data_IF_367029513959
#
_entry.id   IF_367029513959
#
_cell.length_a   1.000
_cell.length_b   1.000
_cell.length_c   1.000
_cell.angle_alpha   90.00
_cell.angle_beta   90.00
_cell.angle_gamma   90.00
#
_symmetry.space_group_name_H-M   'P 1'
#
loop_
_entity.id
_entity.type
_entity.pdbx_description
1 polymer ?
#
# COMPACT_ATOMS: atom_id res chain seq x y z
N UNK A 1 -19.91 10.32 5.40
CA UNK A 1 -18.21 9.53 5.64
C UNK A 1 -17.40 10.05 4.65
N UNK A 2 -16.35 10.54 5.02
CA UNK A 2 -15.01 10.71 4.17
C UNK A 2 -14.57 9.16 3.73
N UNK A 3 -14.18 9.12 2.63
CA UNK A 3 -13.77 8.12 2.28
C UNK A 3 -12.38 8.00 2.61
N UNK A 4 -11.58 7.17 3.31
CA UNK A 4 -10.42 7.35 3.68
C UNK A 4 -9.35 7.12 2.14
N UNK A 5 -8.60 8.11 1.51
CA UNK A 5 -8.17 8.31 0.81
C UNK A 5 -6.89 6.76 0.27
N UNK A 6 -6.32 6.76 -0.89
CA UNK A 6 -5.04 5.71 -0.73
C UNK A 6 -4.31 6.80 -1.98
N UNK A 7 -3.55 7.00 -1.25
CA UNK A 7 -2.27 8.13 -2.61
C UNK A 7 -1.32 7.18 -2.72
N UNK A 8 -0.33 7.32 -3.49
CA UNK A 8 0.87 6.67 -3.94
C UNK A 8 2.04 7.71 -4.67
N UNK A 9 3.12 7.06 -4.01
CA UNK A 9 4.15 7.98 -4.66
C UNK A 9 4.75 8.06 -6.32
N UNK A 10 5.46 8.76 -6.72
CA UNK A 10 5.55 8.44 -8.03
C UNK A 10 6.03 7.12 -8.36
N UNK A 11 7.14 6.37 -7.04
CA UNK A 11 8.03 5.01 -7.38
C UNK A 11 6.45 4.26 -7.55
N UNK A 12 6.11 4.16 -6.02
CA UNK A 12 5.25 3.02 -5.94
C UNK A 12 4.12 2.82 -7.04
N UNK A 13 3.61 4.37 -7.82
CA UNK A 13 3.24 3.82 -9.01
C UNK A 13 3.85 3.17 -10.23
N UNK A 14 4.83 3.67 -10.66
CA UNK A 14 6.06 2.89 -11.54
C UNK A 14 6.07 1.81 -11.07
N UNK A 15 5.79 0.96 -9.94
CA UNK A 15 6.30 -0.47 -9.52
C UNK A 15 5.11 -1.19 -9.78
N UNK A 16 4.00 -0.40 -9.41
CA UNK A 16 2.56 -1.25 -10.09
C UNK A 16 2.35 -1.24 -11.22
N UNK A 17 2.67 -0.28 -12.19
CA UNK A 17 2.64 -0.39 -13.75
C UNK A 17 3.75 -1.42 -14.26
N UNK A 18 4.69 -1.99 -14.06
CA UNK A 18 5.74 -2.92 -14.52
C UNK A 18 4.91 -4.41 -13.74
N UNK A 19 3.88 -4.62 -13.13
CA UNK A 19 3.38 -5.88 -12.32
C UNK A 19 2.11 -6.03 -13.47
N UNK A 20 1.59 -7.53 -13.75
CA UNK A 20 1.10 -8.03 -14.02
C UNK A 20 -0.10 -7.43 -12.91
N UNK A 21 -1.47 -7.44 -14.12
CA UNK A 21 -2.85 -7.24 -13.60
C UNK A 21 -2.99 -7.94 -11.95
N UNK A 22 -2.98 -9.07 -11.75
CA UNK A 22 -3.54 -10.02 -10.91
C UNK A 22 -2.36 -10.06 -9.83
N UNK A 23 -1.28 -9.66 -10.26
CA UNK A 23 -0.21 -9.14 -8.53
C UNK A 23 -0.80 -7.73 -8.45
N UNK A 24 -1.17 -6.62 -9.38
CA UNK A 24 -1.15 -5.13 -8.89
C UNK A 24 -2.48 -5.19 -8.21
N UNK A 25 -3.39 -6.08 -8.21
CA UNK A 25 -4.70 -5.57 -8.04
C UNK A 25 -4.62 -6.26 -6.11
N UNK A 26 -3.70 -7.58 -6.11
CA UNK A 26 -3.62 -8.43 -5.28
C UNK A 26 -2.79 -7.05 -4.55
N UNK A 27 -1.63 -6.64 -4.13
CA UNK A 27 -1.39 -5.25 -3.11
C UNK A 27 -2.31 -4.09 -3.37
N UNK A 28 -2.76 -3.79 -4.14
CA UNK A 28 -3.87 -2.67 -4.12
C UNK A 28 -4.90 -3.17 -2.97
N UNK A 29 -5.56 -4.68 -3.05
CA UNK A 29 -6.41 -5.06 -2.36
C UNK A 29 -5.91 -5.01 -0.95
N UNK A 30 -4.63 -5.60 -0.45
CA UNK A 30 -3.66 -5.59 0.64
C UNK A 30 -3.74 -4.15 1.13
N UNK A 31 -3.27 -3.17 0.22
CA UNK A 31 -3.21 -1.89 1.07
C UNK A 31 -4.82 -1.18 1.48
N UNK A 32 -5.49 -1.48 0.49
CA UNK A 32 -7.10 -1.06 1.25
C UNK A 32 -7.22 -1.82 1.91
N UNK A 33 -7.32 -2.88 2.34
CA UNK A 33 -7.96 -3.50 3.34
C UNK A 33 -6.60 -3.19 4.57
N UNK A 34 -5.76 -3.08 4.60
CA UNK A 34 -4.45 -2.01 5.80
C UNK A 34 -5.74 -0.52 5.86
N UNK A 35 -5.70 0.03 4.94
CA UNK A 35 -5.76 1.38 4.88
C UNK A 35 -7.34 1.65 5.66
N UNK A 36 -7.96 0.57 5.74
CA UNK A 36 -9.60 0.57 6.27
C UNK A 36 -9.71 0.23 7.72
N UNK A 37 -8.40 -0.50 8.31
CA UNK A 37 -8.53 -1.11 9.77
C UNK A 37 -6.70 -1.06 9.57
N UNK A 38 -5.97 0.77 10.22
CA UNK A 38 -4.74 0.50 10.44
C UNK A 38 -4.79 0.58 12.04
N UNK A 39 -3.68 -0.06 12.13
CA UNK A 39 -3.08 0.06 13.88
C UNK A 39 -3.21 1.40 14.00
N UNK A 40 -3.31 1.29 15.60
CA UNK A 40 -3.58 2.69 16.32
C UNK A 40 -1.88 3.28 16.08
N UNK A 41 -1.98 4.14 15.59
CA UNK A 41 -0.41 4.81 15.44
C UNK A 41 -0.44 6.19 15.18
N UNK A 42 0.33 6.97 15.83
CA UNK A 42 0.04 8.68 15.65
C UNK A 42 -0.09 8.79 13.48
N UNK A 43 -0.13 10.67 13.19
CA UNK A 43 -0.06 10.25 12.35
C UNK A 43 1.49 10.90 11.59
N UNK A 44 1.77 10.65 10.58
CA UNK A 44 3.06 9.94 9.46
C UNK A 44 3.93 8.88 10.55
N UNK A 45 3.07 7.89 10.71
CA UNK A 45 3.77 6.76 11.51
C UNK A 45 3.73 6.06 9.85
N UNK A 46 5.09 5.48 10.26
CA UNK A 46 5.28 4.75 8.84
C UNK A 46 5.22 2.91 9.11
N UNK A 47 4.37 2.13 8.40
CA UNK A 47 3.93 0.82 8.85
C UNK A 47 4.30 -0.41 7.27
N UNK A 48 4.54 -1.04 7.43
CA UNK A 48 4.80 -2.21 6.27
C UNK A 48 3.61 -3.10 6.62
N UNK A 49 3.54 -3.34 5.28
CA UNK A 49 2.31 -3.88 5.08
C UNK A 49 3.20 -4.91 3.72
N UNK A 50 2.75 -6.45 4.39
CA UNK A 50 3.53 -7.46 3.99
C UNK A 50 2.16 -8.01 2.69
N UNK A 51 2.18 -8.08 1.68
CA UNK A 51 1.79 -8.64 0.28
C UNK A 51 1.22 -9.93 0.66
N UNK A 52 0.33 -10.86 1.07
CA UNK A 52 0.57 -12.36 1.03
C UNK A 52 0.43 -12.77 -0.68
N UNK A 53 1.15 -14.38 -0.73
CA UNK A 53 1.47 -15.22 -1.95
C UNK A 53 2.54 -14.67 -2.72
N UNK A 54 3.61 -14.07 -2.18
CA UNK A 54 4.65 -14.05 -2.26
C UNK A 54 5.64 -13.36 -1.98
N UNK A 55 7.27 -12.88 -2.71
CA UNK A 55 7.92 -11.40 -2.06
C UNK A 55 7.49 -10.31 -2.27
N UNK A 56 6.86 -9.63 -1.96
CA UNK A 56 6.15 -8.19 -1.66
C UNK A 56 5.55 -7.59 -0.69
N UNK A 57 6.10 -6.38 -0.57
CA UNK A 57 5.51 -5.49 0.54
C UNK A 57 5.47 -3.80 0.20
N UNK A 58 4.39 -3.57 0.53
CA UNK A 58 4.11 -1.85 0.73
C UNK A 58 4.66 -1.50 2.13
N UNK A 59 5.80 -0.16 1.90
CA UNK A 59 5.77 0.71 2.86
C UNK A 59 4.68 2.02 2.68
N UNK A 60 4.17 2.43 3.51
CA UNK A 60 2.56 3.12 3.53
C UNK A 60 3.54 4.06 5.20
N UNK A 61 2.71 5.47 5.05
CA UNK A 61 2.74 6.42 5.96
C UNK A 61 1.31 6.75 6.30
N UNK A 62 1.16 6.25 7.60
CA UNK A 62 -1.01 6.94 7.76
C UNK A 62 -1.02 8.06 8.32
N UNK A 63 -2.15 8.71 7.51
CA UNK A 63 -2.32 9.90 7.32
C UNK A 63 -3.48 10.17 7.94
N UNK A 64 -4.34 10.91 8.95
CA UNK A 64 -5.44 11.38 9.92
C UNK A 64 -6.54 10.95 9.09
N UNK A 65 -6.59 10.97 7.56
CA UNK A 65 -7.51 10.81 6.24
C UNK A 65 -6.88 9.97 5.18
N UNK A 66 -6.14 9.59 5.17
CA UNK A 66 -5.31 9.09 4.47
C UNK A 66 -4.37 8.24 4.08
N UNK A 67 -3.59 7.18 3.08
CA UNK A 67 -2.42 6.68 3.53
C UNK A 67 -2.05 6.70 1.83
N UNK A 68 -0.51 7.33 2.64
CA UNK A 68 0.02 7.93 1.70
C UNK A 68 1.37 6.18 1.36
N UNK A 69 1.15 6.19 0.03
CA UNK A 69 2.18 4.61 -0.59
C UNK A 69 3.51 5.03 -0.55
N UNK A 70 4.14 5.04 -0.13
CA UNK A 70 5.92 5.10 0.22
C UNK A 70 6.29 5.05 -1.29
N UNK A 71 6.63 3.33 -0.60
CA UNK A 71 6.83 2.28 -1.77
C UNK A 71 6.43 1.04 -1.92
N UNK A 72 6.60 0.43 -3.13
CA UNK A 72 5.88 -0.75 -2.95
C UNK A 72 7.92 -1.72 -3.66
N UNK A 73 7.67 -2.87 -3.29
CA UNK A 73 8.54 -4.12 -3.28
C UNK A 73 7.67 -5.14 -3.84
N UNK A 74 8.10 -5.23 -5.16
CA UNK A 74 7.24 -6.96 -5.47
C UNK A 74 8.35 -7.42 -6.42
N UNK A 75 8.73 -8.73 -6.27
CA UNK A 75 9.35 -9.37 -7.07
C UNK A 75 8.23 -10.45 -8.12
N UNK A 76 8.15 -9.83 -9.38
CA UNK A 76 7.47 -10.94 -10.41
C UNK A 76 7.83 -12.77 -10.43
N UNK A 77 7.44 -13.73 -10.04
CA UNK A 77 8.14 -14.99 -10.30
C UNK A 77 7.65 -15.34 -11.05
#
# INVERSE_FOLDING_TARGET
>A
MAGYRVEYEERARKTLEMLSAPRREQIRGAISVWARNPPPSGNHTKHRIDVPGGNAFARVEHRTESVHVIVIMAVEC
#
